data_IF_815492868859
#
_entry.id   IF_815492868859
#
_cell.length_a   1.000
_cell.length_b   1.000
_cell.length_c   1.000
_cell.angle_alpha   90.00
_cell.angle_beta   90.00
_cell.angle_gamma   90.00
#
_symmetry.space_group_name_H-M   'P 1'
#
loop_
_entity.id
_entity.type
_entity.pdbx_description
1 polymer ?
#
# COMPACT_ATOMS: atom_id res chain seq x y z
N UNK A 1 1.88 -4.62 4.93
CA UNK A 1 0.21 -3.65 5.13
C UNK A 1 -0.34 -5.37 5.48
N UNK A 2 -1.67 -5.17 6.86
CA UNK A 2 -2.29 -6.60 6.77
C UNK A 2 -3.04 -6.88 5.65
N UNK A 3 -3.61 -8.12 5.98
CA UNK A 3 -4.37 -8.81 4.35
C UNK A 3 -5.48 -8.06 4.06
N UNK A 4 -5.78 -8.15 3.15
CA UNK A 4 -7.36 -6.89 2.91
C UNK A 4 -8.69 -7.71 3.16
N UNK A 5 -9.73 -6.87 4.05
CA UNK A 5 -10.82 -7.34 4.33
C UNK A 5 -11.53 -7.05 3.54
N UNK A 6 -13.11 -7.80 3.30
CA UNK A 6 -13.80 -7.11 2.28
C UNK A 6 -14.76 -6.13 2.97
N UNK A 7 -14.95 -5.54 4.18
CA UNK A 7 -15.66 -5.02 5.17
C UNK A 7 -14.85 -4.22 6.04
N UNK A 8 -15.29 -3.04 6.49
CA UNK A 8 -14.51 -2.22 7.56
C UNK A 8 -15.12 -2.95 9.03
N UNK A 9 -16.12 -3.74 9.01
CA UNK A 9 -16.43 -3.98 10.33
C UNK A 9 -15.57 -5.40 10.70
N UNK A 10 -15.16 -6.25 9.73
CA UNK A 10 -14.21 -7.40 9.61
C UNK A 10 -12.60 -6.81 9.65
N UNK A 11 -12.43 -5.88 9.20
CA UNK A 11 -11.28 -5.15 9.33
C UNK A 11 -10.98 -4.78 10.84
N UNK A 12 -12.40 -4.04 11.22
CA UNK A 12 -12.20 -3.55 12.82
C UNK A 12 -11.88 -4.67 14.32
N UNK A 13 -12.69 -5.80 13.77
CA UNK A 13 -12.75 -7.38 14.57
C UNK A 13 -11.39 -7.53 15.24
N UNK A 14 -10.77 -7.23 13.94
CA UNK A 14 -9.00 -7.64 14.40
C UNK A 14 -8.52 -6.44 15.13
N UNK A 15 -8.91 -5.29 15.92
CA UNK A 15 -8.59 -4.23 16.20
C UNK A 15 -7.65 -4.15 17.35
N UNK A 16 -8.41 -5.59 18.47
CA UNK A 16 -7.97 -5.70 19.97
C UNK A 16 -6.80 -6.35 19.52
N UNK A 17 -6.72 -7.43 18.39
CA UNK A 17 -4.77 -8.01 18.32
C UNK A 17 -4.13 -7.03 17.49
N UNK A 18 -4.81 -6.53 16.39
CA UNK A 18 -3.54 -5.61 16.36
C UNK A 18 -2.50 -4.74 17.54
N UNK A 19 -3.73 -4.06 18.25
CA UNK A 19 -3.13 -3.08 19.53
C UNK A 19 -2.27 -3.81 20.25
N UNK A 20 -2.59 -5.04 20.42
CA UNK A 20 -1.49 -5.74 21.78
C UNK A 20 -0.69 -6.36 20.57
N UNK A 21 -0.36 -6.76 19.49
CA UNK A 21 0.96 -7.00 18.94
C UNK A 21 1.80 -5.81 18.63
N UNK A 22 0.90 -4.67 18.04
CA UNK A 22 1.72 -3.44 18.13
C UNK A 22 2.71 -2.68 19.03
N UNK A 23 1.97 -3.28 20.14
CA UNK A 23 2.05 -2.65 21.79
C UNK A 23 3.52 -3.47 22.14
N UNK A 24 3.05 -4.74 21.84
CA UNK A 24 4.79 -5.62 22.43
C UNK A 24 5.73 -5.65 21.28
N UNK A 25 5.63 -5.19 20.07
CA UNK A 25 6.76 -4.92 19.15
C UNK A 25 7.59 -3.78 18.75
N UNK A 26 6.59 -2.49 19.32
CA UNK A 26 6.85 -1.39 19.32
C UNK A 26 6.37 -0.99 18.10
N UNK A 27 5.32 -1.30 17.53
CA UNK A 27 5.32 -0.91 16.11
C UNK A 27 3.25 -0.06 16.07
N UNK A 28 3.35 0.85 15.15
CA UNK A 28 2.51 1.86 14.74
C UNK A 28 2.04 1.38 13.57
N UNK A 29 0.17 1.76 13.76
CA UNK A 29 -0.66 1.27 13.23
C UNK A 29 -1.79 1.83 12.61
N UNK A 30 -2.04 2.26 11.63
CA UNK A 30 -3.14 2.83 10.72
C UNK A 30 -4.22 2.04 10.06
N UNK A 31 -5.54 1.97 10.23
CA UNK A 31 -6.45 1.56 9.71
C UNK A 31 -6.79 2.47 8.66
N UNK A 32 -7.25 1.68 7.33
CA UNK A 32 -7.08 2.18 5.90
C UNK A 32 -8.82 1.97 5.54
N UNK A 33 -9.30 2.62 5.33
CA UNK A 33 -10.34 2.56 4.31
C UNK A 33 -10.33 2.59 2.90
N UNK A 34 -8.76 3.24 2.22
CA UNK A 34 -8.45 3.24 1.15
C UNK A 34 -7.19 3.12 1.17
N UNK A 35 -6.11 1.85 0.65
CA UNK A 35 -4.80 1.56 0.49
C UNK A 35 -4.65 2.05 -0.76
N UNK A 36 -3.15 2.37 -0.96
CA UNK A 36 -2.39 2.84 -2.03
C UNK A 36 -2.74 1.82 -3.01
N UNK A 37 -3.42 2.52 -4.06
CA UNK A 37 -3.01 1.78 -5.62
C UNK A 37 -2.08 1.60 -6.54
N UNK A 38 -1.25 1.10 -7.00
CA UNK A 38 -0.21 1.52 -7.61
C UNK A 38 0.25 0.08 -8.73
N UNK A 39 1.37 -0.25 -9.38
CA UNK A 39 1.79 -0.99 -10.16
C UNK A 39 1.92 -1.97 -9.84
N UNK A 40 2.76 -2.07 -8.46
CA UNK A 40 3.30 -2.46 -7.01
C UNK A 40 2.49 -3.96 -7.43
N UNK A 41 1.27 -3.81 -7.17
CA UNK A 41 0.19 -4.91 -6.70
C UNK A 41 -0.93 -5.20 -8.04
N UNK A 42 -1.97 -6.03 -7.97
CA UNK A 42 -2.84 -5.99 -9.03
C UNK A 42 -4.03 -4.95 -7.81
N UNK A 43 -4.53 -4.35 -8.82
CA UNK A 43 -5.41 -3.56 -8.03
C UNK A 43 -6.56 -4.13 -7.44
N UNK A 44 -7.03 -5.14 -8.20
CA UNK A 44 -7.97 -6.58 -7.72
C UNK A 44 -7.76 -6.61 -6.02
N UNK A 45 -6.15 -6.57 -5.93
CA UNK A 45 -5.88 -6.96 -4.43
C UNK A 45 -6.32 -6.21 -3.33
N UNK A 46 -6.33 -4.87 -3.69
CA UNK A 46 -6.51 -3.60 -2.70
C UNK A 46 -7.46 -3.03 -2.87
N UNK A 47 -8.39 -2.74 -3.97
CA UNK A 47 -9.46 -1.57 -4.81
C UNK A 47 -10.44 -2.44 -3.77
N UNK A 48 -11.18 -0.99 -2.86
CA UNK A 48 -12.28 -1.20 -2.02
C UNK A 48 -12.41 -2.34 -0.97
N UNK A 49 -11.05 -2.37 -0.84
CA UNK A 49 -10.24 -3.54 0.22
C UNK A 49 -10.10 -2.37 1.96
N UNK A 50 -10.62 -3.31 2.80
CA UNK A 50 -10.18 -2.18 3.98
C UNK A 50 -8.86 -2.99 4.90
N UNK A 51 -7.97 -2.38 5.16
CA UNK A 51 -6.67 -3.45 5.62
C UNK A 51 -6.09 -2.02 7.15
N UNK A 52 -4.93 -2.66 7.38
CA UNK A 52 -3.93 -1.86 8.39
C UNK A 52 -2.81 -1.53 7.85
N UNK A 53 -2.19 -0.19 7.84
CA UNK A 53 -0.82 -0.47 7.46
C UNK A 53 -0.25 -0.19 8.79
N UNK A 54 1.13 -1.21 8.79
CA UNK A 54 1.51 -1.15 10.05
C UNK A 54 3.37 -0.14 9.99
N UNK A 55 4.00 0.76 10.13
CA UNK A 55 5.37 1.09 10.04
C UNK A 55 5.87 1.39 11.53
N UNK A 56 7.10 1.80 11.47
CA UNK A 56 7.87 2.03 12.74
C UNK A 56 8.27 3.29 13.27
N UNK A 57 7.78 4.35 12.45
CA UNK A 57 8.03 5.73 12.49
C UNK A 57 7.36 6.13 12.20
N UNK A 58 6.79 7.99 12.90
CA UNK A 58 5.90 8.97 12.19
C UNK A 58 6.13 8.95 10.71
N UNK A 59 7.34 9.20 10.49
CA UNK A 59 7.89 9.59 9.04
C UNK A 59 7.73 8.55 7.96
N UNK A 60 7.47 7.21 8.08
CA UNK A 60 7.18 6.11 7.11
C UNK A 60 6.10 6.22 6.66
N UNK A 61 5.08 6.87 8.23
CA UNK A 61 3.61 7.47 7.62
C UNK A 61 3.26 8.88 6.82
N UNK A 62 4.32 9.33 7.15
CA UNK A 62 4.26 11.20 6.50
C UNK A 62 4.73 10.58 4.88
N UNK A 63 5.48 9.57 4.60
CA UNK A 63 6.01 9.48 3.24
C UNK A 63 4.65 8.55 2.74
N UNK A 64 4.14 7.47 3.34
CA UNK A 64 3.01 6.96 2.70
C UNK A 64 2.20 7.94 2.44
N UNK A 65 1.52 9.16 2.77
CA UNK A 65 0.40 10.10 2.85
C UNK A 65 0.98 10.61 1.16
N UNK A 66 2.32 11.14 1.31
CA UNK A 66 2.51 11.71 0.08
C UNK A 66 2.42 10.79 -1.52
N UNK A 67 2.80 9.71 -0.98
CA UNK A 67 2.78 8.80 -2.20
C UNK A 67 0.89 8.71 -2.61
N UNK A 68 0.23 8.46 -1.80
CA UNK A 68 -1.01 8.85 -1.89
C UNK A 68 -1.30 9.79 -2.52
N UNK A 69 -1.34 11.09 -2.42
CA UNK A 69 -0.61 12.38 -3.10
C UNK A 69 -0.63 12.33 -4.54
N UNK A 70 0.44 11.77 -5.03
CA UNK A 70 1.26 11.33 -5.78
C UNK A 70 0.24 10.13 -6.93
N UNK A 71 -0.74 9.64 -6.00
CA UNK A 71 -1.78 8.80 -6.84
C UNK A 71 -2.66 9.51 -7.03
N UNK A 72 -3.19 10.22 -6.71
CA UNK A 72 -4.21 10.73 -7.08
C UNK A 72 -4.10 12.15 -7.65
N UNK A 73 -2.56 12.91 -7.98
CA UNK A 73 -2.20 13.59 -9.16
C UNK A 73 -2.38 12.42 -10.72
N UNK A 74 -1.34 11.85 -10.46
CA UNK A 74 -1.83 10.65 -11.52
C UNK A 74 -3.23 10.46 -12.38
N UNK A 75 -3.85 10.13 -10.84
CA UNK A 75 -5.29 9.99 -11.65
C UNK A 75 -5.95 11.05 -12.31
N UNK A 76 -5.77 12.60 -11.60
CA UNK A 76 -5.96 13.13 -12.28
C UNK A 76 -5.69 14.14 -14.08
N UNK A 77 -4.57 12.99 -13.91
CA UNK A 77 -4.09 13.09 -15.47
C UNK A 77 -4.23 11.76 -16.84
N UNK A 78 -4.88 11.02 -15.89
CA UNK A 78 -5.69 10.17 -16.82
C UNK A 78 -4.54 8.86 -16.54
N UNK A 79 -3.80 8.68 -15.43
CA UNK A 79 -3.04 8.07 -15.10
C UNK A 79 -1.58 8.21 -15.24
N UNK A 80 -0.84 9.23 -15.70
CA UNK A 80 0.02 9.53 -15.74
C UNK A 80 0.89 8.92 -16.91
N UNK A 81 2.23 9.03 -17.24
CA UNK A 81 2.97 8.33 -17.95
C UNK A 81 3.48 6.72 -17.46
N UNK A 82 3.51 5.83 -18.23
CA UNK A 82 4.22 4.82 -17.89
C UNK A 82 5.00 4.34 -16.50
N UNK A 83 6.64 4.83 -16.80
CA UNK A 83 7.64 5.73 -16.03
C UNK A 83 7.16 6.33 -14.90
N UNK A 84 6.04 7.47 -14.59
CA UNK A 84 5.82 8.05 -13.58
C UNK A 84 4.74 6.71 -12.33
N UNK A 85 4.20 5.57 -13.44
CA UNK A 85 3.34 4.75 -12.82
C UNK A 85 4.81 3.88 -11.67
N UNK A 86 5.77 3.29 -12.66
CA UNK A 86 7.03 2.76 -12.16
C UNK A 86 7.46 3.28 -11.20
N UNK A 87 7.56 4.49 -11.16
CA UNK A 87 8.56 5.19 -10.45
C UNK A 87 7.59 5.46 -8.55
N UNK A 88 6.31 5.42 -9.04
CA UNK A 88 5.31 5.29 -7.80
C UNK A 88 5.43 3.96 -7.03
N UNK A 89 5.15 3.09 -7.97
CA UNK A 89 5.18 1.75 -7.26
C UNK A 89 6.08 1.35 -6.41
N UNK A 90 7.42 1.79 -7.60
CA UNK A 90 8.74 1.88 -7.11
C UNK A 90 9.26 2.21 -5.51
N UNK A 91 8.88 3.82 -5.14
CA UNK A 91 8.78 4.25 -4.15
C UNK A 91 7.81 3.12 -3.47
N UNK A 92 6.75 2.94 -3.50
CA UNK A 92 5.98 2.44 -2.54
C UNK A 92 6.82 1.37 -2.02
N UNK A 93 6.99 0.32 -2.82
CA UNK A 93 7.85 -0.73 -2.92
C UNK A 93 9.02 -0.62 -1.85
N UNK A 94 9.84 0.41 -2.10
CA UNK A 94 11.04 0.72 -1.12
C UNK A 94 10.11 1.07 0.30
N UNK A 95 9.36 1.55 0.19
CA UNK A 95 8.79 1.94 1.79
C UNK A 95 8.55 0.67 2.47
N UNK A 96 8.05 -0.32 1.49
CA UNK A 96 7.74 -1.82 2.27
C UNK A 96 8.91 -2.33 2.39
N UNK A 97 10.10 -2.07 2.14
CA UNK A 97 11.41 -2.81 2.44
C UNK A 97 11.91 -3.56 1.40
N UNK A 98 10.71 -3.55 0.61
CA UNK A 98 11.04 -4.48 -0.82
C UNK A 98 12.56 -4.75 -1.15
N UNK A 99 13.33 -5.78 -1.20
CA UNK A 99 14.23 -5.45 -2.02
C UNK A 99 14.22 -5.23 -3.98
N UNK A 100 15.11 -4.25 -4.59
CA UNK A 100 15.11 -3.43 -5.75
C UNK A 100 14.48 -4.53 -7.02
N UNK A 101 15.26 -5.91 -6.78
CA UNK A 101 14.83 -7.19 -7.55
C UNK A 101 13.82 -7.49 -7.69
N UNK A 102 13.20 -7.49 -6.09
CA UNK A 102 12.07 -8.37 -6.26
C UNK A 102 10.70 -7.17 -6.78
N UNK A 103 10.61 -5.71 -6.30
CA UNK A 103 9.74 -4.43 -7.08
C UNK A 103 9.69 -4.47 -8.45
N UNK A 104 10.63 -5.10 -9.50
CA UNK A 104 10.96 -4.93 -10.15
C UNK A 104 10.17 -6.07 -10.80
N UNK A 105 10.29 -7.63 -10.83
CA UNK A 105 8.97 -8.38 -10.87
C UNK A 105 8.02 -8.46 -10.49
N UNK A 106 7.55 -7.60 -9.39
CA UNK A 106 6.22 -7.33 -8.83
C UNK A 106 5.20 -6.37 -9.40
N UNK A 107 6.44 -5.40 -10.05
CA UNK A 107 5.28 -4.75 -11.17
C UNK A 107 4.94 -5.13 -12.72
N UNK A 108 6.14 -5.83 -13.00
CA UNK A 108 6.30 -6.82 -14.48
C UNK A 108 4.83 -7.61 -14.50
N UNK A 109 4.86 -8.27 -13.45
CA UNK A 109 4.10 -9.25 -13.23
C UNK A 109 2.32 -8.59 -13.14
N UNK A 110 2.60 -7.50 -12.58
CA UNK A 110 1.14 -6.91 -12.32
C UNK A 110 1.22 -6.36 -13.69
N UNK A 111 2.02 -5.96 -14.72
CA UNK A 111 1.49 -5.34 -15.73
C UNK A 111 1.39 -6.34 -17.08
N UNK A 112 1.79 -7.76 -16.78
CA UNK A 112 1.54 -8.75 -17.60
C UNK A 112 0.42 -9.78 -17.51
N UNK A 113 0.04 -9.32 -16.48
CA UNK A 113 -1.63 -9.68 -15.70
C UNK A 113 -2.46 -9.15 -16.64
N UNK A 114 -2.45 -7.73 -17.20
CA UNK A 114 -3.24 -6.55 -17.54
C UNK A 114 -3.42 -6.48 -19.31
N UNK A 115 -2.25 -7.62 -19.78
CA UNK A 115 -2.13 -7.28 -21.32
C UNK A 115 -2.83 -8.84 -21.72
#
# INVERSE_FOLDING_TARGET
>A
MSHPCDTKEERDSYLPQVKRLCEKYGILYHPQDEALITDLFPAEANQDKYNYLFFRTQDVYGTYLELKKRQKELESRCGGTEEERYRLAADFGALLSYPEDGIRRMIEKTREARR
#
